data_IF_378496180365
#
_entry.id   IF_378496180365
#
_cell.length_a   1.000
_cell.length_b   1.000
_cell.length_c   1.000
_cell.angle_alpha   90.00
_cell.angle_beta   90.00
_cell.angle_gamma   90.00
#
_symmetry.space_group_name_H-M   'P 1'
#
loop_
_entity.id
_entity.type
_entity.pdbx_description
1 polymer ?
#
# COMPACT_ATOMS: atom_id res chain seq x y z
N UNK A 1 -6.38 -1.75 20.17
CA UNK A 1 -6.74 -1.83 18.59
C UNK A 1 -5.08 -2.39 17.92
N UNK A 2 -4.65 -3.65 17.55
CA UNK A 2 -2.94 -3.46 17.09
C UNK A 2 -3.05 -3.34 15.44
N UNK A 3 -2.31 -2.21 14.75
CA UNK A 3 -2.34 -1.29 14.41
C UNK A 3 -1.58 -2.10 13.62
N UNK A 4 -1.46 -2.58 12.12
CA UNK A 4 -0.30 -3.78 11.20
C UNK A 4 0.43 -3.16 10.97
N UNK A 5 1.52 -4.16 10.57
CA UNK A 5 2.79 -3.12 9.75
C UNK A 5 3.33 -4.06 8.97
N UNK A 6 4.45 -3.84 8.30
CA UNK A 6 5.28 -4.08 7.59
C UNK A 6 6.31 -3.92 8.09
N UNK A 7 7.30 -5.56 7.54
CA UNK A 7 8.49 -5.96 8.00
C UNK A 7 9.57 -6.23 6.81
N UNK A 8 10.73 -5.66 7.14
CA UNK A 8 11.56 -5.64 5.39
C UNK A 8 13.29 -6.24 6.10
N UNK A 9 13.48 -6.94 5.11
CA UNK A 9 14.66 -7.91 5.09
C UNK A 9 15.78 -7.19 5.74
N UNK A 10 15.77 -5.79 5.28
CA UNK A 10 16.68 -4.51 5.82
C UNK A 10 16.43 -4.12 6.65
N UNK A 11 15.67 -5.08 7.85
CA UNK A 11 15.12 -4.67 9.32
C UNK A 11 14.32 -2.79 9.12
N UNK A 12 13.61 -2.78 8.18
CA UNK A 12 12.71 -1.15 8.41
C UNK A 12 11.68 -2.05 8.77
N UNK A 13 11.08 -0.83 9.50
CA UNK A 13 9.77 -1.72 10.16
C UNK A 13 8.69 -0.39 9.91
N UNK A 14 7.32 -0.37 9.14
CA UNK A 14 6.40 0.65 9.17
C UNK A 14 5.06 0.45 9.58
N UNK A 15 4.21 1.30 9.91
CA UNK A 15 2.62 1.14 10.28
C UNK A 15 2.60 0.88 8.69
N UNK A 16 1.64 0.22 8.40
CA UNK A 16 0.60 0.13 7.20
C UNK A 16 -0.17 1.29 6.09
N UNK A 17 -0.60 1.94 7.34
CA UNK A 17 -0.96 3.37 6.60
C UNK A 17 -0.18 4.56 6.57
N UNK A 18 1.01 4.67 7.37
CA UNK A 18 2.06 5.30 7.23
C UNK A 18 3.22 4.96 5.96
N UNK A 19 3.18 3.48 5.97
CA UNK A 19 3.69 3.02 4.76
C UNK A 19 3.00 3.34 3.22
N UNK A 20 1.24 3.16 3.03
CA UNK A 20 0.85 3.31 2.10
C UNK A 20 0.82 5.07 1.55
N UNK A 21 0.48 5.30 2.85
CA UNK A 21 0.38 7.50 2.50
C UNK A 21 1.89 7.63 1.91
N UNK A 22 2.89 7.41 2.59
CA UNK A 22 4.21 8.04 2.12
C UNK A 22 4.46 7.26 0.45
N UNK A 23 3.85 6.00 0.39
CA UNK A 23 4.23 5.75 -1.00
C UNK A 23 3.20 6.02 -2.28
N UNK A 24 2.30 6.43 -2.08
CA UNK A 24 1.21 6.76 -2.87
C UNK A 24 1.82 8.32 -3.64
N UNK A 25 2.79 9.18 -3.18
CA UNK A 25 3.42 10.37 -3.51
C UNK A 25 4.15 9.80 -4.60
N UNK A 26 5.11 8.64 -4.71
CA UNK A 26 5.97 7.74 -5.43
C UNK A 26 5.37 7.45 -6.79
N UNK A 27 4.06 6.88 -6.42
CA UNK A 27 3.04 5.96 -7.44
C UNK A 27 2.82 6.98 -8.88
N UNK A 28 2.54 6.27 -10.06
CA UNK A 28 2.30 6.34 -10.99
C UNK A 28 0.96 6.68 -11.26
N UNK A 29 0.36 7.61 -11.81
CA UNK A 29 -1.48 7.33 -11.36
C UNK A 29 -1.97 5.86 -11.62
N UNK A 30 -1.60 4.74 -12.61
CA UNK A 30 -1.84 3.79 -13.16
C UNK A 30 -1.57 2.65 -11.54
N UNK A 31 -0.74 2.91 -10.95
CA UNK A 31 -0.90 2.48 -9.77
C UNK A 31 -0.93 2.62 -8.99
N UNK A 32 -1.80 4.07 -8.93
CA UNK A 32 -2.33 4.10 -7.73
C UNK A 32 -3.69 3.63 -7.97
N UNK A 33 -4.23 3.87 -9.11
CA UNK A 33 -5.85 3.31 -9.33
C UNK A 33 -5.67 1.82 -9.60
N UNK A 34 -5.02 0.92 -9.84
CA UNK A 34 -4.58 -0.60 -9.36
C UNK A 34 -5.11 -0.81 -7.59
N UNK A 35 -3.84 -0.18 -7.15
CA UNK A 35 -4.14 0.10 -5.84
C UNK A 35 -5.42 0.43 -5.33
N UNK A 36 -6.20 1.25 -5.57
CA UNK A 36 -7.54 1.44 -5.27
C UNK A 36 -8.73 0.59 -5.60
N UNK A 37 -8.33 -0.24 -7.09
CA UNK A 37 -9.55 -1.02 -7.30
C UNK A 37 -9.39 -2.44 -6.45
N UNK A 38 -8.40 -2.31 -5.78
CA UNK A 38 -7.39 -3.84 -5.37
C UNK A 38 -8.21 -3.72 -3.81
N UNK A 39 -7.62 -2.68 -3.27
CA UNK A 39 -8.53 -2.16 -2.04
C UNK A 39 -10.06 -1.82 -1.57
N UNK A 40 -11.12 -1.98 -2.74
CA UNK A 40 -12.04 -1.99 -3.49
C UNK A 40 -12.85 -3.63 -3.34
N UNK A 41 -12.48 -4.08 -4.25
CA UNK A 41 -12.47 -5.29 -4.35
C UNK A 41 -11.99 -6.47 -2.96
N UNK A 42 -11.08 -6.15 -2.26
CA UNK A 42 -11.10 -6.89 -1.03
C UNK A 42 -12.61 -6.16 0.21
N UNK A 43 -12.62 -5.07 -0.27
CA UNK A 43 -13.43 -4.69 0.87
C UNK A 43 -14.75 -5.25 0.21
N UNK A 44 -15.23 -5.50 -0.90
CA UNK A 44 -16.52 -5.99 -1.32
C UNK A 44 -16.07 -7.51 -1.01
N UNK A 45 -15.22 -8.43 -1.24
CA UNK A 45 -15.16 -9.46 -0.85
C UNK A 45 -15.17 -10.27 0.67
N UNK A 46 -14.59 -9.29 1.50
CA UNK A 46 -14.95 -9.14 3.06
C UNK A 46 -16.65 -9.17 3.31
N UNK A 47 -17.15 -8.07 3.04
CA UNK A 47 -18.14 -7.97 2.98
C UNK A 47 -19.05 -9.15 2.46
N UNK A 48 -19.02 -9.72 1.28
CA UNK A 48 -19.36 -11.09 0.79
C UNK A 48 -19.23 -12.22 1.89
N UNK A 49 -17.95 -12.46 2.75
CA UNK A 49 -17.62 -13.63 3.08
C UNK A 49 -18.55 -13.54 4.42
N UNK A 50 -18.82 -12.13 5.35
CA UNK A 50 -19.60 -11.73 6.40
C UNK A 50 -21.28 -12.17 6.45
N UNK A 51 -21.46 -11.72 4.77
CA UNK A 51 -23.07 -12.59 4.57
C UNK A 51 -22.89 -14.13 4.61
N UNK A 52 -21.89 -14.51 3.95
CA UNK A 52 -22.06 -15.77 4.05
C UNK A 52 -22.07 -16.73 5.51
N UNK A 53 -21.68 -16.03 6.27
CA UNK A 53 -22.08 -16.53 7.54
C UNK A 53 -23.38 -16.46 7.82
N UNK A 54 -24.15 -15.68 7.52
CA UNK A 54 -25.35 -15.60 8.33
C UNK A 54 -26.74 -16.32 7.02
N UNK A 55 -26.51 -16.99 5.74
CA UNK A 55 -26.47 -17.62 4.77
C UNK A 55 -26.12 -19.31 4.42
N UNK A 56 -26.98 -20.16 3.90
CA UNK A 56 -26.69 -21.10 4.24
C UNK A 56 -25.65 -21.06 2.52
N UNK A 57 -25.00 -21.04 2.46
CA UNK A 57 -23.61 -20.37 1.12
C UNK A 57 -23.47 -22.65 1.16
N UNK A 58 -22.74 -22.67 0.10
CA UNK A 58 -21.93 -24.08 -0.41
C UNK A 58 -20.88 -23.66 0.05
N UNK A 59 -20.18 -24.78 0.88
CA UNK A 59 -18.81 -24.72 1.51
C UNK A 59 -17.72 -24.18 0.21
N UNK A 60 -18.01 -24.64 -0.89
CA UNK A 60 -17.22 -24.95 -2.34
C UNK A 60 -17.24 -23.45 -2.63
N UNK A 61 -17.97 -22.43 -2.17
CA UNK A 61 -18.34 -21.31 -2.61
C UNK A 61 -17.30 -20.05 -1.69
N UNK A 62 -17.93 -20.83 -0.54
CA UNK A 62 -16.96 -19.30 0.90
C UNK A 62 -15.25 -20.36 0.36
N UNK A 63 -15.12 -20.93 0.29
CA UNK A 63 -13.42 -21.32 -0.31
C UNK A 63 -12.78 -20.79 -1.16
N UNK A 64 -14.09 -20.76 -2.68
CA UNK A 64 -13.53 -19.97 -3.23
C UNK A 64 -12.88 -18.33 -3.00
N UNK A 65 -14.53 -17.96 -2.41
CA UNK A 65 -14.38 -16.27 -1.73
C UNK A 65 -12.86 -15.97 -1.20
N UNK A 66 -12.54 -17.46 -0.14
CA UNK A 66 -11.72 -16.64 0.13
C UNK A 66 -10.27 -17.35 0.03
N UNK A 67 -9.87 -17.91 -0.98
CA UNK A 67 -8.51 -17.79 -2.12
C UNK A 67 -8.78 -16.45 -3.18
N UNK A 68 -9.56 -16.14 -3.68
CA UNK A 68 -9.68 -14.90 -4.05
C UNK A 68 -9.35 -13.66 -3.20
N UNK A 69 -10.01 -13.96 -1.93
CA UNK A 69 -9.50 -12.77 -0.74
C UNK A 69 -7.92 -12.41 -0.87
N UNK A 70 -7.54 -13.99 -0.64
CA UNK A 70 -6.27 -14.25 -0.34
C UNK A 70 -5.05 -13.97 -1.49
N UNK A 71 -5.22 -13.87 -2.50
CA UNK A 71 -4.81 -13.83 -3.62
C UNK A 71 -4.86 -12.14 -3.61
N UNK A 72 -5.82 -11.43 -3.74
CA UNK A 72 -5.41 -9.99 -3.70
C UNK A 72 -5.12 -9.05 -2.22
N UNK A 73 -5.15 -9.75 -1.42
CA UNK A 73 -4.16 -9.46 -0.60
C UNK A 73 -2.93 -10.00 -0.39
N UNK A 74 -2.58 -10.90 -0.90
CA UNK A 74 -1.14 -10.57 -1.42
C UNK A 74 -0.57 -9.79 -2.77
N UNK A 75 -1.39 -9.42 -3.62
CA UNK A 75 -1.39 -8.62 -4.20
C UNK A 75 -1.35 -7.04 -4.26
N UNK A 76 -1.98 -6.64 -3.06
CA UNK A 76 -1.86 -5.71 -2.11
C UNK A 76 -0.92 -4.99 -1.52
N UNK A 77 -0.05 -6.60 -0.80
CA UNK A 77 1.07 -6.73 -0.20
C UNK A 77 2.74 -6.48 -0.98
N UNK A 78 2.16 -7.43 -2.23
CA UNK A 78 3.18 -7.10 -2.83
C UNK A 78 3.20 -5.08 -3.55
N UNK A 79 2.56 -4.94 -3.89
CA UNK A 79 2.28 -3.38 -4.10
C UNK A 79 2.92 -2.21 -2.97
N UNK A 80 2.68 -2.77 -1.79
CA UNK A 80 3.14 -1.95 -0.65
C UNK A 80 4.17 -2.13 0.00
N UNK A 81 4.62 -3.51 0.08
CA UNK A 81 5.36 -4.08 0.85
C UNK A 81 6.73 -4.53 -0.08
N UNK A 82 6.72 -4.86 -1.62
CA UNK A 82 7.57 -5.34 -2.34
C UNK A 82 9.59 -4.93 -2.53
N UNK A 83 8.86 -3.74 -2.09
CA UNK A 83 10.40 -2.84 -2.00
C UNK A 83 10.46 -1.83 -0.64
N UNK A 84 11.47 -1.30 0.01
CA UNK A 84 11.72 -0.80 0.69
C UNK A 84 11.86 0.58 0.48
N UNK A 85 10.72 1.65 1.19
CA UNK A 85 10.92 3.36 0.86
C UNK A 85 12.47 3.97 1.36
N UNK A 86 13.43 3.10 1.78
CA UNK A 86 14.56 3.28 2.56
C UNK A 86 15.57 2.70 1.78
N UNK A 87 15.45 1.78 1.15
CA UNK A 87 16.31 0.82 0.38
C UNK A 87 16.05 0.20 -0.60
N UNK A 88 15.53 1.16 -1.17
CA UNK A 88 14.92 0.12 -2.51
C UNK A 88 14.65 1.25 -3.82
N UNK A 89 14.10 1.45 -4.85
CA UNK A 89 13.94 2.25 -5.74
C UNK A 89 13.34 3.05 -5.77
N UNK A 90 12.21 3.02 -4.45
CA UNK A 90 12.16 4.62 -4.04
C UNK A 90 12.89 5.57 -3.10
N UNK A 91 13.91 5.23 -2.69
CA UNK A 91 15.06 5.87 -2.40
C UNK A 91 15.33 6.05 -3.44
N UNK A 92 16.09 5.35 -3.68
CA UNK A 92 17.24 5.65 -5.15
C UNK A 92 16.61 6.80 -5.97
N UNK A 93 15.37 6.86 -6.49
CA UNK A 93 14.44 8.25 -7.15
C UNK A 93 14.64 9.15 -6.05
N UNK A 94 15.24 9.12 -5.27
CA UNK A 94 14.88 10.26 -4.37
C UNK A 94 16.31 10.91 -4.22
N UNK A 95 17.71 10.45 -4.09
CA UNK A 95 18.91 10.89 -4.05
C UNK A 95 19.32 12.24 -4.92
N UNK A 96 18.54 12.68 -6.38
CA UNK A 96 18.60 13.43 -6.97
C UNK A 96 17.86 14.28 -7.30
N UNK A 97 16.85 14.14 -5.99
CA UNK A 97 15.39 15.34 -5.75
C UNK A 97 16.04 16.37 -4.54
N UNK A 98 16.28 17.27 -5.38
CA UNK A 98 16.66 18.89 -4.33
C UNK A 98 15.96 18.81 -2.82
N UNK A 99 16.18 19.39 -1.89
CA UNK A 99 15.23 19.61 -0.95
C UNK A 99 14.25 20.33 -0.70
N UNK A 100 14.58 21.02 -1.73
CA UNK A 100 13.62 22.50 -1.60
C UNK A 100 13.30 22.53 -3.74
N UNK A 101 12.24 23.05 -3.67
CA UNK A 101 12.01 23.10 -5.07
C UNK A 101 13.07 24.65 -5.23
N UNK A 102 12.92 25.44 -6.73
CA UNK A 102 13.58 26.37 -7.26
C UNK A 102 13.23 27.39 -6.36
N UNK A 103 11.82 27.62 -6.08
CA UNK A 103 11.11 28.95 -5.55
C UNK A 103 11.15 29.02 -4.01
N UNK A 104 11.03 28.02 -3.49
CA UNK A 104 11.09 27.79 -1.64
C UNK A 104 12.48 27.83 -1.74
N UNK A 105 13.99 27.45 -2.62
CA UNK A 105 15.15 27.28 -2.36
C UNK A 105 15.36 28.97 -2.31
N UNK A 106 14.86 29.99 -3.71
CA UNK A 106 15.41 31.47 -3.21
C UNK A 106 15.01 31.83 -1.94
N UNK A 107 13.67 31.53 -1.62
CA UNK A 107 13.03 32.18 -0.47
C UNK A 107 14.25 31.92 0.78
N UNK A 108 14.32 30.48 0.81
CA UNK A 108 15.61 29.86 2.06
C UNK A 108 16.84 30.76 2.27
N UNK A 109 17.25 30.96 1.07
CA UNK A 109 18.43 31.93 0.88
C UNK A 109 18.31 33.04 1.24
N UNK A 110 17.35 33.57 1.06
CA UNK A 110 16.93 35.13 1.14
C UNK A 110 16.81 35.17 2.80
N UNK A 111 16.75 34.07 3.82
CA UNK A 111 16.26 34.27 5.23
C UNK A 111 17.78 34.05 5.99
N UNK A 112 18.92 34.13 5.24
CA UNK A 112 20.49 33.40 5.44
C UNK A 112 20.74 35.08 5.32
#
# INVERSE_FOLDING_TARGET
MMRPFYTFACRHFFHKDCLESELKSHWTLQEQEKYSCLVEKEKILEKQLEKSKSSNWAQKKINEFQEELEHIRNEINDTVAGDCIFCGIVMINSIDKPFFEEDEYEKEIATW
#
